data_IF_689457088121
#
_entry.id   IF_689457088121
#
_cell.length_a   1.000
_cell.length_b   1.000
_cell.length_c   1.000
_cell.angle_alpha   90.00
_cell.angle_beta   90.00
_cell.angle_gamma   90.00
#
_symmetry.space_group_name_H-M   'P 1'
#
loop_
_entity.id
_entity.type
_entity.pdbx_description
1 polymer ?
#
# COMPACT_ATOMS: atom_id res chain seq x y z
N UNK A 1 -15.74 -24.73 5.15
CA UNK A 1 -14.92 -24.02 3.45
C UNK A 1 -14.10 -22.72 4.00
N UNK A 2 -12.64 -23.06 4.38
CA UNK A 2 -12.31 -22.07 4.66
C UNK A 2 -11.99 -20.45 3.61
N UNK A 3 -12.32 -19.57 3.80
CA UNK A 3 -12.52 -18.90 2.94
C UNK A 3 -10.96 -18.39 2.43
N UNK A 4 -11.19 -17.81 0.60
CA UNK A 4 -9.58 -17.98 0.30
C UNK A 4 -9.15 -16.51 0.78
N UNK A 5 -8.17 -17.42 0.65
CA UNK A 5 -6.77 -16.57 0.98
C UNK A 5 -6.34 -15.63 -0.02
N UNK A 6 -6.81 -14.27 0.41
CA UNK A 6 -6.47 -13.09 -0.38
C UNK A 6 -4.82 -13.02 -0.79
N UNK A 7 -4.92 -14.05 -1.84
CA UNK A 7 -3.36 -13.71 -2.27
C UNK A 7 -3.22 -12.39 -3.02
N UNK A 8 -1.95 -11.85 -3.16
CA UNK A 8 -1.76 -11.04 -4.08
C UNK A 8 -1.58 -11.38 -5.46
N UNK A 9 -2.35 -10.69 -6.46
CA UNK A 9 -2.43 -11.26 -7.60
C UNK A 9 -1.81 -10.48 -8.74
N UNK A 10 -1.61 -9.00 -8.17
CA UNK A 10 -0.43 -8.12 -8.99
C UNK A 10 0.55 -7.27 -8.28
N UNK A 11 1.65 -7.50 -9.34
CA UNK A 11 2.25 -6.53 -8.79
C UNK A 11 2.93 -4.83 -9.51
N UNK A 12 2.18 -3.72 -8.84
CA UNK A 12 2.73 -2.79 -9.52
C UNK A 12 3.86 -1.48 -8.90
N UNK A 13 4.93 -1.14 -10.01
CA UNK A 13 5.67 -0.04 -9.63
C UNK A 13 4.95 1.02 -8.95
N UNK A 14 5.20 1.83 -8.11
CA UNK A 14 4.19 2.86 -8.29
C UNK A 14 5.03 3.94 -7.26
N UNK A 15 5.22 5.53 -7.60
CA UNK A 15 5.64 6.53 -6.59
C UNK A 15 4.83 7.12 -6.26
N UNK A 16 4.98 7.04 -4.41
CA UNK A 16 4.23 7.23 -3.46
C UNK A 16 4.90 8.01 -2.72
N UNK A 17 3.95 9.05 -1.91
CA UNK A 17 4.28 9.94 -0.69
C UNK A 17 3.99 9.14 0.39
N UNK A 18 5.12 8.88 1.21
CA UNK A 18 4.71 8.16 2.76
C UNK A 18 4.90 9.41 3.66
N UNK A 19 4.01 9.37 4.06
CA UNK A 19 3.73 10.27 5.75
C UNK A 19 3.86 9.22 6.73
N UNK A 20 4.66 9.42 7.29
CA UNK A 20 5.12 8.94 8.84
C UNK A 20 4.22 9.76 9.89
N UNK A 21 3.54 8.97 10.57
CA UNK A 21 2.73 9.60 11.69
C UNK A 21 3.41 10.22 12.58
N UNK A 22 4.35 9.32 13.58
CA UNK A 22 4.91 9.51 15.01
C UNK A 22 6.17 10.50 14.48
N UNK A 23 6.89 11.20 13.27
CA UNK A 23 8.07 11.90 13.46
C UNK A 23 7.52 12.79 12.37
N UNK A 24 6.25 13.07 11.87
CA UNK A 24 6.30 14.07 11.06
C UNK A 24 6.82 14.53 9.84
N UNK A 25 7.38 13.15 8.89
CA UNK A 25 8.60 13.14 7.99
C UNK A 25 7.47 13.01 7.02
N UNK A 26 7.87 13.25 5.90
CA UNK A 26 7.06 12.99 3.91
C UNK A 26 8.24 12.94 3.50
N UNK A 27 8.16 11.79 2.38
CA UNK A 27 9.06 11.10 1.81
C UNK A 27 8.60 10.48 0.65
N UNK A 28 8.88 11.24 -0.67
CA UNK A 28 8.36 10.02 -1.87
C UNK A 28 9.44 9.16 -2.22
N UNK A 29 9.16 8.10 -2.80
CA UNK A 29 10.30 6.88 -3.04
C UNK A 29 8.95 6.14 -4.17
N UNK A 30 9.66 5.69 -4.78
CA UNK A 30 9.50 4.52 -5.56
C UNK A 30 9.33 2.81 -5.31
N UNK A 31 8.03 2.47 -5.02
CA UNK A 31 7.91 1.01 -4.36
C UNK A 31 7.32 0.20 -5.14
N UNK A 32 7.46 -0.96 -4.91
CA UNK A 32 6.62 -2.19 -5.53
C UNK A 32 5.66 -2.39 -4.20
N UNK A 33 4.47 -2.55 -5.21
CA UNK A 33 2.66 -2.86 -4.22
C UNK A 33 2.07 -3.86 -5.09
N UNK A 34 1.89 -4.72 -4.02
CA UNK A 34 0.82 -5.92 -3.99
C UNK A 34 -0.35 -5.82 -3.80
N UNK A 35 -1.25 -5.65 -5.29
CA UNK A 35 -2.72 -5.00 -4.88
C UNK A 35 -3.42 -6.60 -5.04
N UNK A 36 -4.22 -7.10 -4.40
CA UNK A 36 -5.82 -8.08 -4.43
C UNK A 36 -6.88 -7.49 -5.33
N UNK A 37 -7.71 -8.70 -5.58
CA UNK A 37 -8.89 -8.19 -6.27
C UNK A 37 -9.74 -6.80 -5.78
N UNK A 38 -9.49 -7.04 -3.89
CA UNK A 38 -10.25 -5.81 -3.43
C UNK A 38 -9.80 -4.74 -3.15
N UNK A 39 -8.51 -5.02 -3.60
CA UNK A 39 -7.27 -3.44 -3.64
C UNK A 39 -7.67 -2.79 -4.91
N UNK A 40 -8.21 -3.52 -5.90
CA UNK A 40 -8.83 -2.47 -7.13
C UNK A 40 -10.51 -2.08 -7.23
N UNK A 41 -11.16 -2.85 -6.62
CA UNK A 41 -12.00 -1.91 -5.98
C UNK A 41 -12.79 -0.68 -5.12
N UNK A 42 -11.53 -0.39 -4.22
CA UNK A 42 -11.90 0.76 -3.16
C UNK A 42 -10.88 1.68 -3.50
N UNK A 43 -11.17 2.90 -3.52
CA UNK A 43 -10.19 4.39 -3.19
C UNK A 43 -9.06 4.07 -2.06
N UNK A 44 -9.51 3.77 -1.02
CA UNK A 44 -8.17 3.54 0.34
C UNK A 44 -8.15 2.36 0.46
N UNK A 45 -7.04 1.62 0.42
CA UNK A 45 -7.26 0.44 0.84
C UNK A 45 -5.85 0.13 0.92
N UNK A 46 -5.59 -1.33 1.92
CA UNK A 46 -4.44 -1.89 2.36
C UNK A 46 -3.79 -2.59 0.91
N UNK A 47 -2.43 -2.32 1.28
CA UNK A 47 -1.46 -2.90 0.00
C UNK A 47 -0.33 -3.40 0.69
N UNK A 48 0.43 -4.29 0.42
CA UNK A 48 1.72 -5.16 0.76
C UNK A 48 2.38 -4.36 0.39
N UNK A 49 4.05 -3.54 0.66
CA UNK A 49 4.67 -2.66 0.30
C UNK A 49 6.18 -3.46 0.59
N UNK A 50 6.17 -3.98 -1.00
CA UNK A 50 7.72 -4.94 -0.73
C UNK A 50 8.86 -4.43 0.50
N UNK A 51 8.98 -3.06 -0.28
CA UNK A 51 10.28 -1.91 0.73
C UNK A 51 10.21 -1.96 1.84
N UNK A 52 8.95 -2.00 2.21
CA UNK A 52 8.93 -2.06 3.89
C UNK A 52 8.24 -3.63 4.42
N UNK A 53 8.20 -4.57 3.24
CA UNK A 53 7.94 -5.98 4.25
C UNK A 53 6.61 -5.69 5.02
N UNK A 54 5.54 -4.70 4.86
CA UNK A 54 4.46 -4.76 5.48
C UNK A 54 3.29 -3.79 4.67
N UNK A 55 2.24 -4.27 5.09
CA UNK A 55 0.42 -3.50 4.26
C UNK A 55 0.46 -2.23 5.10
N UNK A 56 0.55 -1.44 3.81
CA UNK A 56 0.53 -0.07 4.44
C UNK A 56 -1.00 0.15 3.86
N UNK A 57 -2.05 1.62 4.40
CA UNK A 57 -2.90 2.13 3.98
C UNK A 57 -2.45 3.03 3.05
N UNK A 58 -3.07 2.87 1.74
CA UNK A 58 -2.65 3.30 0.62
C UNK A 58 -4.20 3.62 -0.33
N UNK A 59 -3.67 5.58 -0.31
CA UNK A 59 -4.95 6.11 -1.06
C UNK A 59 -4.14 6.67 -2.67
N UNK A 60 -5.20 6.07 -4.05
CA UNK A 60 -5.09 6.00 -5.24
C UNK A 60 -4.90 6.82 -5.55
N UNK A 61 -6.00 8.08 -5.54
CA UNK A 61 -6.25 9.12 -6.08
C UNK A 61 -4.97 10.16 -5.64
N UNK A 62 -4.29 9.78 -4.71
CA UNK A 62 -3.05 10.85 -4.74
C UNK A 62 -2.08 10.44 -4.37
N UNK A 63 -1.84 9.15 -4.42
CA UNK A 63 -0.31 8.20 -4.11
C UNK A 63 0.06 7.86 -2.78
N UNK A 64 -1.02 8.50 -1.75
CA UNK A 64 -0.38 8.87 -0.84
C UNK A 64 -0.71 7.79 0.31
N UNK A 65 0.45 7.24 0.80
CA UNK A 65 0.76 5.67 2.20
C UNK A 65 1.07 6.57 3.45
N UNK A 66 0.26 6.07 4.15
CA UNK A 66 -0.07 5.90 6.29
C UNK A 66 0.77 4.84 6.43
N UNK A 67 2.18 5.57 6.70
CA UNK A 67 2.84 4.78 7.43
C UNK A 67 3.22 4.89 9.10
N UNK A 68 2.84 3.39 9.86
CA UNK A 68 3.19 3.92 11.03
C UNK A 68 4.61 3.64 11.40
N UNK A 69 5.19 4.69 12.05
CA UNK A 69 6.73 4.88 12.93
C UNK A 69 6.47 3.99 13.71
#
# INVERSE_FOLDING_TARGET
MMQGEDKPTKSRIITGTFKYCNSGREEVKTVTCLFTERSEKYQLTKVYVVEFGCELIFCKDNNHFLVND
#
